data_IF_533837466600
#
_entry.id   IF_533837466600
#
_cell.length_a   1.000
_cell.length_b   1.000
_cell.length_c   1.000
_cell.angle_alpha   90.00
_cell.angle_beta   90.00
_cell.angle_gamma   90.00
#
_symmetry.space_group_name_H-M   'P 1'
#
loop_
_entity.id
_entity.type
_entity.pdbx_description
1 polymer ?
#
# COMPACT_ATOMS: atom_id res chain seq x y z
N UNK A 1 -13.44 -21.80 7.64
CA UNK A 1 -14.94 -21.86 6.82
C UNK A 1 -14.66 -22.80 6.11
N UNK A 2 -16.20 -23.21 5.67
CA UNK A 2 -15.60 -24.08 4.93
C UNK A 2 -15.75 -23.92 3.27
N UNK A 3 -14.91 -25.13 2.74
CA UNK A 3 -15.46 -24.53 1.69
C UNK A 3 -16.54 -24.29 0.29
N UNK A 4 -17.65 -24.98 0.75
CA UNK A 4 -19.39 -25.11 0.48
C UNK A 4 -19.44 -23.05 1.11
N UNK A 5 -19.29 -22.67 1.69
CA UNK A 5 -19.67 -21.43 2.81
C UNK A 5 -18.89 -20.30 1.58
N UNK A 6 -17.67 -20.40 0.95
CA UNK A 6 -17.55 -19.34 0.16
C UNK A 6 -18.20 -19.09 -0.93
N UNK A 7 -18.61 -20.43 -1.42
CA UNK A 7 -19.44 -20.34 -2.83
C UNK A 7 -20.82 -19.72 -2.47
N UNK A 8 -21.79 -20.49 -1.24
CA UNK A 8 -23.01 -19.75 -1.06
C UNK A 8 -22.90 -18.19 -0.53
N UNK A 9 -22.25 -18.01 0.19
CA UNK A 9 -21.94 -16.80 0.88
C UNK A 9 -21.36 -15.73 0.95
N UNK A 10 -20.68 -15.76 -0.76
CA UNK A 10 -19.24 -14.58 -0.93
C UNK A 10 -19.09 -13.80 0.13
N UNK A 11 -20.38 -13.23 0.28
CA UNK A 11 -20.22 -11.67 1.58
C UNK A 11 -19.60 -11.92 2.54
N UNK A 12 -19.95 -13.40 3.30
CA UNK A 12 -18.92 -13.89 4.37
C UNK A 12 -17.61 -14.02 4.30
N UNK A 13 -17.08 -14.16 3.19
CA UNK A 13 -15.82 -14.83 3.01
C UNK A 13 -15.03 -13.11 2.65
N UNK A 14 -15.75 -12.32 2.41
CA UNK A 14 -15.44 -10.69 2.30
C UNK A 14 -15.01 -10.05 3.68
N UNK A 15 -16.04 -10.05 3.96
CA UNK A 15 -16.15 -9.24 5.85
C UNK A 15 -15.30 -10.50 6.59
N UNK A 16 -14.99 -12.04 6.36
CA UNK A 16 -14.01 -12.38 7.20
C UNK A 16 -12.19 -11.97 6.59
N UNK A 17 -12.71 -11.81 5.90
CA UNK A 17 -10.69 -11.35 5.12
C UNK A 17 -10.67 -9.87 5.95
N UNK A 18 -11.90 -9.32 5.39
CA UNK A 18 -11.50 -7.64 6.57
C UNK A 18 -11.46 -7.30 7.61
N UNK A 19 -12.29 -8.23 8.49
CA UNK A 19 -11.68 -8.83 9.67
C UNK A 19 -10.73 -8.84 10.33
N UNK A 20 -9.94 -9.84 9.19
CA UNK A 20 -8.79 -10.37 9.45
C UNK A 20 -7.47 -9.30 8.91
N UNK A 21 -7.77 -8.12 8.17
CA UNK A 21 -6.88 -7.20 7.64
C UNK A 21 -7.12 -6.09 8.56
N UNK A 22 -7.82 -5.79 9.67
CA UNK A 22 -8.29 -5.20 10.46
C UNK A 22 -7.91 -5.45 11.58
N UNK A 23 -8.08 -6.85 12.36
CA UNK A 23 -7.17 -7.11 13.40
C UNK A 23 -5.62 -7.08 13.40
N UNK A 24 -4.97 -7.52 11.92
CA UNK A 24 -3.77 -7.67 11.94
C UNK A 24 -3.43 -6.28 12.09
N UNK A 25 -4.07 -5.40 11.55
CA UNK A 25 -3.47 -3.54 11.13
C UNK A 25 -3.44 -3.21 12.36
N UNK A 26 -4.38 -3.44 13.64
CA UNK A 26 -4.49 -2.83 14.76
C UNK A 26 -3.37 -3.73 15.46
N UNK A 27 -3.60 -5.13 15.68
CA UNK A 27 -1.84 -5.09 15.89
C UNK A 27 -0.42 -4.63 15.60
N UNK A 28 -0.65 -4.14 14.44
CA UNK A 28 0.85 -3.95 14.32
C UNK A 28 1.05 -1.98 14.93
N UNK A 29 -0.40 -1.72 14.14
CA UNK A 29 -0.49 -0.05 15.36
C UNK A 29 -0.27 -0.08 17.06
N UNK A 30 -0.68 -0.74 17.44
CA UNK A 30 -0.44 -1.33 18.97
C UNK A 30 1.01 -2.08 19.12
N UNK A 31 1.71 -2.51 18.69
CA UNK A 31 3.19 -2.73 18.47
C UNK A 31 4.13 -2.16 18.19
N UNK A 32 3.66 -1.22 16.89
CA UNK A 32 4.91 -0.45 16.04
C UNK A 32 4.34 1.13 16.12
N UNK A 33 3.35 1.31 16.18
CA UNK A 33 2.63 3.19 16.22
C UNK A 33 2.91 3.81 14.63
N UNK A 34 3.28 4.96 15.19
CA UNK A 34 3.07 5.42 13.84
C UNK A 34 4.45 4.98 12.50
N UNK A 35 5.54 4.23 12.93
CA UNK A 35 6.16 3.62 12.10
C UNK A 35 5.56 2.87 11.04
N UNK A 36 4.62 2.12 11.14
CA UNK A 36 3.76 1.36 10.09
C UNK A 36 2.99 2.11 9.25
N UNK A 37 2.90 3.47 9.54
CA UNK A 37 2.45 4.46 8.48
C UNK A 37 3.41 5.12 7.31
N UNK A 38 4.75 4.81 7.83
CA UNK A 38 5.97 4.91 6.44
C UNK A 38 6.27 3.62 6.50
N UNK A 39 6.34 2.35 6.96
CA UNK A 39 6.41 1.54 5.84
C UNK A 39 4.97 1.30 4.65
N UNK A 40 4.32 1.40 5.34
CA UNK A 40 3.28 1.51 4.74
C UNK A 40 2.99 1.96 3.42
N UNK A 41 3.61 3.22 3.77
CA UNK A 41 3.73 4.38 2.67
C UNK A 41 5.13 3.36 1.46
N UNK A 42 6.21 3.51 2.02
CA UNK A 42 7.09 2.39 1.67
C UNK A 42 6.88 1.33 0.51
N UNK A 43 6.20 0.58 0.95
CA UNK A 43 5.70 -0.67 0.64
C UNK A 43 5.01 -0.75 -0.83
N UNK A 44 3.79 0.57 -0.45
CA UNK A 44 2.32 1.25 -1.61
C UNK A 44 3.55 1.77 -2.47
N UNK A 45 4.62 2.52 -2.74
CA UNK A 45 5.43 3.42 -3.57
C UNK A 45 6.17 2.35 -4.26
N UNK A 46 6.55 1.19 -4.01
CA UNK A 46 7.45 0.14 -4.16
C UNK A 46 6.67 -0.63 -5.47
N UNK A 47 7.46 -0.72 -6.69
CA UNK A 47 6.44 -1.53 -7.74
C UNK A 47 6.07 -2.94 -7.51
N UNK A 48 4.80 -2.74 -8.29
CA UNK A 48 4.14 -4.44 -8.10
C UNK A 48 3.85 -5.03 -6.19
N UNK A 49 4.44 -3.51 -5.55
CA UNK A 49 3.96 -4.26 -4.24
C UNK A 49 2.66 -4.34 -3.88
N UNK A 50 2.28 -2.51 -3.99
CA UNK A 50 1.23 -2.25 -3.85
C UNK A 50 -0.55 -2.52 -4.52
N UNK A 51 -0.10 -3.65 -5.06
CA UNK A 51 -1.13 -4.64 -5.92
C UNK A 51 -1.68 -5.92 -4.38
N UNK A 52 -0.58 -5.81 -4.13
CA UNK A 52 -0.86 -7.17 -2.92
C UNK A 52 -1.22 -6.56 -1.47
N UNK A 53 -0.40 -5.76 -1.57
CA UNK A 53 -0.48 -4.32 -0.08
C UNK A 53 -1.72 -3.38 0.24
N UNK A 54 -2.34 -3.75 0.98
CA UNK A 54 -3.47 -2.46 0.71
C UNK A 54 -2.71 -0.97 1.89
N UNK A 55 -1.82 -0.62 1.55
CA UNK A 55 -0.93 0.33 2.21
C UNK A 55 -2.04 1.73 2.72
N UNK A 56 -2.67 2.34 1.58
CA UNK A 56 -3.94 2.98 1.93
C UNK A 56 -4.87 2.68 2.74
N UNK A 57 -5.36 1.79 3.13
CA UNK A 57 -6.07 1.38 3.90
C UNK A 57 -5.15 1.89 5.41
N UNK A 58 -4.09 1.00 5.50
CA UNK A 58 -2.88 1.33 6.96
C UNK A 58 -2.91 3.06 6.85
N UNK A 59 -2.56 3.18 5.75
CA UNK A 59 -2.25 4.96 6.64
C UNK A 59 -3.65 5.71 7.05
N UNK A 60 -4.75 5.44 6.18
CA UNK A 60 -5.93 5.89 6.79
C UNK A 60 -6.39 5.38 8.70
N UNK A 61 -5.79 3.95 9.15
CA UNK A 61 -6.09 3.48 10.33
C UNK A 61 -5.03 4.30 11.33
N UNK A 62 -3.55 4.59 10.37
CA UNK A 62 -2.45 5.41 11.08
C UNK A 62 -3.36 6.48 11.57
N UNK A 63 -3.84 7.50 11.05
CA UNK A 63 -4.52 8.63 10.43
C UNK A 63 -5.73 8.88 11.36
N UNK A 64 -6.64 7.39 12.23
CA UNK A 64 -7.23 7.36 13.14
C UNK A 64 -6.96 7.23 14.55
N UNK A 65 -5.57 6.28 14.36
CA UNK A 65 -4.75 5.62 15.72
C UNK A 65 -3.70 7.57 16.44
N UNK A 66 -3.51 8.26 15.24
CA UNK A 66 -3.10 9.59 15.77
C UNK A 66 -3.30 9.99 16.74
N UNK A 67 -4.97 10.16 17.25
CA UNK A 67 -5.29 10.69 18.49
C UNK A 67 -4.76 9.92 19.96
N UNK A 68 -5.07 8.88 19.96
CA UNK A 68 -4.74 7.77 20.88
C UNK A 68 -3.49 7.69 21.21
N UNK A 69 -2.42 7.51 20.23
CA UNK A 69 -1.10 7.56 20.35
C UNK A 69 -0.48 9.24 21.18
N UNK A 70 -1.49 10.05 20.76
CA UNK A 70 -0.87 11.59 21.19
C UNK A 70 0.40 11.58 19.79
N UNK A 71 0.62 11.03 18.63
CA UNK A 71 0.85 11.18 17.62
C UNK A 71 0.83 12.11 16.47
N UNK A 72 0.91 13.59 16.85
CA UNK A 72 0.46 14.36 16.04
C UNK A 72 0.30 14.19 14.74
N UNK A 73 -1.47 14.49 13.86
CA UNK A 73 -1.39 14.22 12.40
C UNK A 73 0.40 14.26 11.45
N UNK A 74 0.51 15.68 11.55
CA UNK A 74 1.51 16.71 10.78
C UNK A 74 2.65 15.45 10.59
N UNK A 75 2.83 14.29 11.88
CA UNK A 75 4.08 13.33 11.63
C UNK A 75 3.61 12.64 10.98
N UNK A 76 2.68 11.89 11.00
CA UNK A 76 1.77 11.06 10.27
C UNK A 76 2.21 11.02 8.86
N UNK A 77 1.64 12.68 8.36
CA UNK A 77 1.96 12.65 7.64
C UNK A 77 2.99 12.82 7.01
N UNK A 78 4.11 13.79 7.56
CA UNK A 78 5.52 13.43 7.45
C UNK A 78 5.90 11.99 6.88
N UNK A 79 5.84 11.02 8.27
CA UNK A 79 6.13 9.54 7.72
C UNK A 79 5.86 9.06 6.60
N UNK A 80 4.47 9.27 6.10
CA UNK A 80 3.56 8.58 4.59
C UNK A 80 4.34 9.23 3.54
N UNK A 81 5.20 10.54 3.50
CA UNK A 81 5.55 11.24 2.70
C UNK A 81 6.86 10.94 2.65
N UNK A 82 7.40 10.80 3.35
CA UNK A 82 9.28 10.31 3.56
C UNK A 82 9.26 8.91 2.90
N UNK A 83 8.53 8.13 3.48
CA UNK A 83 8.19 6.53 2.78
C UNK A 83 8.09 6.52 1.49
N UNK A 84 6.76 7.07 1.00
CA UNK A 84 6.84 7.47 -0.27
C UNK A 84 8.23 8.07 -1.52
N UNK A 85 8.36 8.77 -0.89
CA UNK A 85 9.84 9.54 -1.74
C UNK A 85 10.89 8.22 -1.45
N UNK A 86 11.03 7.74 -0.66
CA UNK A 86 11.58 6.33 -0.69
C UNK A 86 11.57 4.89 -1.52
N UNK A 87 10.11 4.84 -1.77
CA UNK A 87 9.50 4.27 -2.31
C UNK A 87 9.37 4.03 -3.80
N UNK A 88 9.09 5.26 -4.46
CA UNK A 88 9.57 5.89 -5.61
C UNK A 88 10.91 5.92 -6.11
N UNK A 89 11.96 6.15 -5.09
CA UNK A 89 13.67 6.42 -5.19
C UNK A 89 13.75 4.48 -5.72
N UNK A 90 13.46 3.68 -4.83
CA UNK A 90 13.55 2.48 -4.71
C UNK A 90 12.70 1.66 -6.17
N UNK A 91 11.41 1.93 -6.53
CA UNK A 91 11.15 1.72 -7.35
C UNK A 91 11.71 2.41 -8.94
N UNK A 92 11.84 3.54 -9.35
CA UNK A 92 12.73 3.81 -10.13
C UNK A 92 14.15 3.14 -9.99
N UNK A 93 15.22 3.02 -9.50
CA UNK A 93 16.09 2.12 -9.27
C UNK A 93 16.21 0.73 -9.34
N UNK A 94 15.00 0.52 -9.19
CA UNK A 94 14.33 -1.32 -9.35
C UNK A 94 14.04 -1.32 -10.98
N UNK A 95 13.60 -0.16 -11.34
CA UNK A 95 12.89 0.34 -13.02
C UNK A 95 14.45 0.53 -13.63
N UNK A 96 15.18 0.93 -13.35
CA UNK A 96 16.64 1.38 -13.96
C UNK A 96 17.63 0.44 -13.78
N UNK A 97 18.06 -0.44 -12.89
CA UNK A 97 18.57 -1.27 -12.81
C UNK A 97 18.51 -2.81 -13.39
N UNK A 98 16.96 -3.02 -13.07
CA UNK A 98 16.00 -4.35 -13.36
C UNK A 98 15.63 -4.79 -14.92
N UNK A 99 15.03 -3.33 -15.28
CA UNK A 99 15.10 -3.51 -16.80
C UNK A 99 15.44 -3.12 -17.63
N UNK A 100 15.52 -4.65 -18.87
CA UNK A 100 16.35 -4.32 -19.72
C UNK A 100 15.10 -3.82 -20.67
N UNK A 101 16.16 -3.14 -21.42
CA UNK A 101 15.54 -1.87 -22.49
C UNK A 101 14.05 -2.37 -23.10
N UNK A 102 12.71 -1.43 -22.77
CA UNK A 102 11.34 -1.57 -23.34
C UNK A 102 11.95 -1.55 -24.81
N UNK A 103 11.45 -2.11 -25.65
CA UNK A 103 11.70 -2.03 -27.52
C UNK A 103 11.15 -0.92 -27.58
N UNK A 104 12.13 -0.03 -28.17
CA UNK A 104 11.93 1.49 -28.96
C UNK A 104 10.42 0.79 -30.07
N UNK A 105 9.46 0.90 -29.41
CA UNK A 105 8.46 0.83 -30.39
C UNK A 105 8.19 2.21 -31.50
N UNK A 106 8.78 2.24 -32.52
CA UNK A 106 8.53 3.41 -33.29
C UNK A 106 7.29 3.86 -33.42
N UNK A 107 7.34 5.55 -32.50
CA UNK A 107 6.02 6.39 -32.42
C UNK A 107 5.30 6.41 -34.09
N UNK A 108 4.11 6.00 -33.90
CA UNK A 108 3.50 5.97 -35.30
C UNK A 108 2.87 7.71 -35.96
N UNK A 109 3.07 7.75 -37.27
CA UNK A 109 3.62 9.25 -38.06
C UNK A 109 1.91 9.68 -37.20
N UNK A 110 2.30 10.92 -37.27
CA UNK A 110 1.13 11.71 -36.92
C UNK A 110 -0.11 12.17 -38.25
N UNK A 111 -1.34 11.76 -37.81
CA UNK A 111 -2.49 11.83 -38.79
C UNK A 111 -2.38 12.73 -39.49
N UNK A 112 -2.41 13.03 -40.90
CA UNK A 112 -2.26 14.44 -41.82
C UNK A 112 -3.21 14.77 -41.42
N UNK A 113 -3.56 16.68 -41.87
CA UNK A 113 -4.64 17.42 -41.36
C UNK A 113 -5.86 17.14 -42.66
#
# INVERSE_FOLDING_TARGET
MEFVDVITAPYDALNWVADQMFLIANDLFDRFGAPVVFASALIEATVGLGLIYPGVIMMFLGGAFADDQGTPIAMIFALAFLGTILGDTLAYALGRWGGGRAPCAPIPPRPAP
#
